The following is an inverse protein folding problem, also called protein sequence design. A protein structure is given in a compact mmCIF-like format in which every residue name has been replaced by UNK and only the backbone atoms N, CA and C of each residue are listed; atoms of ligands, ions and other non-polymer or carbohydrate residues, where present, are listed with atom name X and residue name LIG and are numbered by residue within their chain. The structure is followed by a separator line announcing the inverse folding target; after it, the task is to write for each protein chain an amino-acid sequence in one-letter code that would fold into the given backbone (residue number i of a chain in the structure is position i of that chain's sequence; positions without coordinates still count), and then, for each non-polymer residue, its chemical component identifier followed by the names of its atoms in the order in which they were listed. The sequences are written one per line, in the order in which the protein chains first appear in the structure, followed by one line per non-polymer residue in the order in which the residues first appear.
data_IF_541965138431
#
_entry.id   IF_541965138431
#
_cell.length_a   1.000
_cell.length_b   1.000
_cell.length_c   1.000
_cell.angle_alpha   90.00
_cell.angle_beta   90.00
_cell.angle_gamma   90.00
#
_symmetry.space_group_name_H-M   'P 1'
#
loop_
_entity.id
_entity.type
_entity.pdbx_description
1 polymer ?
#
# COMPACT_ATOMS: atom_id res chain seq x y z
N UNK A 1 -0.98 -1.27 4.77
CA UNK A 1 -0.04 -2.29 4.75
C UNK A 1 1.08 -0.95 4.65
N UNK A 2 2.03 -1.93 5.32
CA UNK A 2 3.69 -1.32 5.02
C UNK A 2 4.70 -1.66 4.21
N UNK A 3 5.15 -1.24 3.77
CA UNK A 3 6.36 -2.16 2.60
C UNK A 3 7.96 -1.36 3.12
N UNK A 4 8.63 -1.54 3.98
CA UNK A 4 9.27 -0.79 5.00
C UNK A 4 10.73 -1.52 4.28
N UNK A 5 10.98 -2.46 3.54
CA UNK A 5 12.18 -2.44 2.72
C UNK A 5 12.43 -1.99 1.52
N UNK A 6 13.82 -1.20 1.68
CA UNK A 6 14.17 -0.33 0.02
C UNK A 6 15.51 -0.46 0.07
N UNK A 7 16.01 -1.85 -0.05
CA UNK A 7 17.35 -2.00 -0.08
C UNK A 7 18.49 -1.51 0.45
N UNK A 8 18.32 -1.17 1.68
CA UNK A 8 19.33 -0.02 2.49
C UNK A 8 19.97 -1.52 3.73
N UNK A 9 21.34 -1.32 3.89
CA UNK A 9 22.00 -2.60 4.51
C UNK A 9 23.13 -1.92 4.86
N UNK A 10 24.29 -2.95 6.03
CA UNK A 10 25.39 -2.29 7.12
C UNK A 10 26.33 -1.72 5.75
N UNK A 11 26.12 -2.34 4.42
CA UNK A 11 27.32 -2.04 3.17
C UNK A 11 26.60 -1.13 2.34
N UNK A 12 25.56 -0.18 2.90
CA UNK A 12 24.85 0.90 2.42
C UNK A 12 23.46 1.40 1.48
N UNK A 13 23.34 2.30 0.75
CA UNK A 13 22.16 2.04 0.09
C UNK A 13 22.09 1.03 -0.95
N UNK A 14 20.72 0.51 -1.29
CA UNK A 14 20.74 -0.31 -2.51
C UNK A 14 21.46 -1.73 -2.61
N UNK A 15 22.25 -2.28 -0.74
CA UNK A 15 22.95 -3.42 -0.99
C UNK A 15 21.79 -4.71 0.05
N UNK A 16 20.86 -4.60 0.26
CA UNK A 16 20.34 -5.69 0.88
C UNK A 16 20.11 -6.95 0.02
N UNK A 17 19.56 -6.50 -1.25
CA UNK A 17 18.54 -7.35 -1.55
C UNK A 17 16.98 -7.88 -1.58
N UNK A 18 16.67 -7.04 -0.28
CA UNK A 18 15.07 -6.85 0.26
C UNK A 18 14.45 -5.61 -0.52
N UNK A 19 13.74 -6.13 -0.95
CA UNK A 19 12.93 -4.78 -1.30
C UNK A 19 10.94 -5.10 -1.41
N UNK A 20 10.38 -4.25 -1.08
CA UNK A 20 8.95 -4.61 -0.24
C UNK A 20 8.38 -4.08 -1.56
N UNK A 21 7.64 -4.88 -2.94
CA UNK A 21 6.61 -4.23 -3.50
C UNK A 21 5.71 -3.40 -2.43
N UNK A 22 4.87 -2.09 -3.32
CA UNK A 22 3.77 -1.02 -2.90
C UNK A 22 2.68 -1.99 -3.10
N UNK A 23 2.36 -3.48 -3.28
CA UNK A 23 0.98 -4.15 -3.38
C UNK A 23 0.49 -4.75 -2.11
N UNK A 24 -0.79 -4.73 -2.47
CA UNK A 24 -1.54 -5.12 -1.00
C UNK A 24 -2.73 -5.97 -1.15
N UNK A 25 -3.33 -7.01 -0.20
CA UNK A 25 -4.15 -7.27 -0.85
C UNK A 25 -5.06 -7.32 0.38
N UNK A 26 -6.20 -6.91 0.58
CA UNK A 26 -7.23 -6.86 1.86
C UNK A 26 -8.64 -7.69 1.60
N UNK A 27 -8.60 -8.28 2.11
CA UNK A 27 -9.94 -9.52 2.85
C UNK A 27 -11.21 -8.80 3.41
N UNK A 28 -12.13 -8.79 2.91
CA UNK A 28 -13.07 -8.14 4.51
C UNK A 28 -14.67 -8.41 3.63
N UNK A 29 -15.45 -8.55 4.93
CA UNK A 29 -16.84 -9.01 4.41
C UNK A 29 -17.47 -7.94 5.14
N UNK A 30 -18.57 -7.25 4.16
CA UNK A 30 -19.90 -6.04 4.30
C UNK A 30 -20.89 -6.52 4.05
N UNK A 31 -21.98 -6.22 5.14
CA UNK A 31 -23.40 -6.70 4.85
C UNK A 31 -24.03 -5.42 3.75
N UNK A 32 -23.27 -4.19 3.50
CA UNK A 32 -24.03 -2.85 3.15
C UNK A 32 -23.02 -2.51 2.20
N UNK A 33 -23.95 -1.41 1.29
CA UNK A 33 -22.95 -1.30 -0.23
C UNK A 33 -21.70 0.14 0.67
N UNK A 34 -21.10 0.25 -0.27
CA UNK A 34 -20.15 1.66 0.76
C UNK A 34 -19.20 1.74 -0.88
N UNK A 35 -18.06 2.59 -0.03
CA UNK A 35 -16.85 3.16 -1.15
C UNK A 35 -16.07 2.55 0.11
N UNK A 36 -14.58 2.16 -0.97
CA UNK A 36 -13.47 1.69 -0.47
C UNK A 36 -12.89 3.25 -0.93
N UNK A 37 -12.16 3.54 0.02
CA UNK A 37 -11.18 4.61 -0.08
C UNK A 37 -9.65 4.48 0.54
N UNK A 38 -8.75 4.30 -0.89
CA UNK A 38 -7.39 3.61 -0.47
C UNK A 38 -6.43 5.06 -0.51
N UNK A 39 -6.04 5.17 0.47
CA UNK A 39 -4.52 6.10 0.55
C UNK A 39 -3.15 5.59 0.49
N UNK A 40 -2.20 6.17 -0.18
CA UNK A 40 -1.03 5.96 -0.38
C UNK A 40 0.12 7.09 0.18
N UNK A 41 0.98 6.61 0.62
CA UNK A 41 2.08 7.68 0.81
C UNK A 41 3.14 7.52 -0.38
N UNK A 42 4.14 7.90 -0.99
CA UNK A 42 5.14 8.20 -1.71
C UNK A 42 5.88 9.38 -0.79
N UNK A 43 7.53 8.71 -0.14
CA UNK A 43 8.43 10.00 0.88
C UNK A 43 8.69 11.05 0.31
N UNK A 44 8.41 11.28 -1.00
CA UNK A 44 9.12 12.11 -2.01
C UNK A 44 8.11 12.93 -2.48
N UNK A 45 6.54 12.22 -2.79
CA UNK A 45 5.82 12.93 -3.40
C UNK A 45 4.44 13.29 -2.78
N UNK A 46 4.13 12.47 -1.29
CA UNK A 46 3.23 13.05 -0.52
C UNK A 46 1.92 11.82 -0.64
N UNK A 47 0.72 12.43 -0.22
CA UNK A 47 -0.28 11.53 -0.20
C UNK A 47 -0.84 11.88 -1.54
N UNK A 48 -1.66 10.56 -2.09
CA UNK A 48 -2.28 9.96 -2.89
C UNK A 48 -3.18 9.74 -2.07
N UNK A 49 -4.88 9.32 -2.99
CA UNK A 49 -6.53 8.91 -2.91
C UNK A 49 -6.50 8.34 -3.95
N UNK A 50 -7.09 7.24 -3.93
CA UNK A 50 -8.35 6.81 -4.85
C UNK A 50 -9.89 6.33 -4.14
N UNK A 51 -10.90 6.08 -4.99
CA UNK A 51 -11.77 5.91 -4.33
C UNK A 51 -12.63 5.07 -5.45
N UNK A 52 -13.31 3.80 -4.44
CA UNK A 52 -14.18 2.30 -5.72
C UNK A 52 -15.56 2.42 -5.25
N UNK A 53 -16.49 2.27 -5.69
CA UNK A 53 -17.53 2.03 -4.91
C UNK A 53 -17.77 0.33 -5.02
N UNK A 54 -18.44 -0.11 -4.18
CA UNK A 54 -18.27 -1.74 -3.61
C UNK A 54 -20.08 -1.57 -3.30
N UNK A 55 -20.51 -2.21 -4.25
CA UNK A 55 -22.37 -2.35 -4.45
C UNK A 55 -22.19 -4.21 -3.70
N UNK A 56 -23.34 -4.48 -2.58
CA UNK A 56 -23.74 -5.51 -2.41
C UNK A 56 -24.27 -6.39 -3.24
N UNK A 57 -24.27 -7.37 -3.79
CA UNK A 57 -25.27 -8.30 -4.62
C UNK A 57 -26.82 -8.38 -3.69
#
# INVERSE_FOLDING_TARGET
ANFDAHGASIKGPDTSGVYSEPYAVFHLITDKPGKLIATSYCNIHGFWKSEKEVKCI
#
